data_IF_868585662563
#
_entry.id   IF_868585662563
#
_cell.length_a   1.000
_cell.length_b   1.000
_cell.length_c   1.000
_cell.angle_alpha   90.00
_cell.angle_beta   90.00
_cell.angle_gamma   90.00
#
_symmetry.space_group_name_H-M   'P 1'
#
loop_
_entity.id
_entity.type
_entity.pdbx_description
1 polymer ?
#
# COMPACT_ATOMS: atom_id res chain seq x y z
N UNK A 1 28.75 17.57 4.06
CA UNK A 1 27.46 17.01 3.41
C UNK A 1 26.19 16.65 4.40
N UNK A 2 25.29 16.99 4.11
CA UNK A 2 24.43 15.96 5.08
C UNK A 2 24.06 14.34 5.29
N UNK A 3 24.93 14.32 6.59
CA UNK A 3 24.52 12.53 6.83
C UNK A 3 23.90 12.07 6.01
N UNK A 4 24.16 11.11 4.61
CA UNK A 4 23.31 10.30 3.73
C UNK A 4 22.75 9.18 4.81
N UNK A 5 23.14 8.77 5.73
CA UNK A 5 22.59 7.71 6.78
C UNK A 5 21.04 8.39 7.22
N UNK A 6 20.72 9.70 7.46
CA UNK A 6 19.53 10.17 7.44
C UNK A 6 18.25 10.09 6.35
N UNK A 7 18.46 9.93 5.31
CA UNK A 7 17.55 9.76 4.64
C UNK A 7 17.71 8.01 3.62
N UNK A 8 18.24 7.65 4.06
CA UNK A 8 17.89 5.54 3.88
C UNK A 8 18.03 4.66 5.87
N UNK A 9 17.59 3.83 5.52
CA UNK A 9 17.86 3.00 6.56
C UNK A 9 17.85 1.57 5.75
N UNK A 10 19.12 0.88 5.19
CA UNK A 10 19.25 -0.58 4.80
C UNK A 10 18.40 -1.58 5.69
N UNK A 11 18.83 -1.51 7.47
CA UNK A 11 18.51 -1.74 8.35
C UNK A 11 16.96 -2.34 8.05
N UNK A 12 16.20 -1.44 7.77
CA UNK A 12 14.48 -1.07 7.88
C UNK A 12 14.53 -1.64 6.16
N UNK A 13 14.78 -1.38 5.22
CA UNK A 13 14.19 -1.84 3.66
C UNK A 13 14.77 -3.48 4.09
N UNK A 14 15.87 -3.98 4.18
CA UNK A 14 15.78 -5.12 4.68
C UNK A 14 15.09 -6.21 5.30
N UNK A 15 14.69 -5.80 6.54
CA UNK A 15 13.59 -5.94 6.58
C UNK A 15 12.23 -5.85 6.57
N UNK A 16 11.96 -5.20 6.12
CA UNK A 16 10.68 -5.17 4.95
C UNK A 16 10.52 -6.22 4.24
N UNK A 17 11.64 -6.52 3.36
CA UNK A 17 11.54 -7.16 2.14
C UNK A 17 11.59 -9.06 2.60
N UNK A 18 12.46 -8.93 3.75
CA UNK A 18 12.86 -10.13 4.48
C UNK A 18 11.74 -10.73 5.25
N UNK A 19 10.98 -9.90 5.75
CA UNK A 19 9.47 -9.79 7.01
C UNK A 19 8.31 -10.39 5.92
N UNK A 20 8.46 -9.69 4.56
CA UNK A 20 7.30 -10.42 3.60
C UNK A 20 8.15 -11.44 2.81
N UNK A 21 8.83 -12.07 2.81
CA UNK A 21 9.62 -13.30 2.39
C UNK A 21 9.17 -14.06 3.24
N UNK A 22 9.16 -14.09 4.89
CA UNK A 22 8.52 -14.70 5.79
C UNK A 22 7.06 -14.87 5.77
N UNK A 23 6.20 -14.25 6.04
CA UNK A 23 5.10 -13.49 5.75
C UNK A 23 4.42 -12.88 4.82
N UNK A 24 4.22 -13.48 3.98
CA UNK A 24 3.51 -12.79 2.51
C UNK A 24 2.17 -12.59 3.13
N UNK A 25 1.27 -12.82 3.71
CA UNK A 25 -0.28 -12.31 3.95
C UNK A 25 -0.18 -10.70 4.18
N UNK A 26 0.99 -10.22 4.23
CA UNK A 26 1.10 -8.97 4.91
C UNK A 26 1.93 -7.79 3.27
N UNK A 27 1.84 -8.65 2.07
CA UNK A 27 2.58 -8.00 1.08
C UNK A 27 1.61 -6.80 1.07
N UNK A 28 0.25 -7.24 0.64
CA UNK A 28 -0.76 -5.69 0.61
C UNK A 28 -0.68 -4.90 1.32
N UNK A 29 -0.92 -4.99 2.60
CA UNK A 29 -0.88 -3.92 4.23
C UNK A 29 0.76 -3.37 3.80
N UNK A 30 1.80 -3.69 3.65
CA UNK A 30 2.88 -3.09 3.05
C UNK A 30 2.59 -2.53 1.51
N UNK A 31 2.03 -3.04 0.52
CA UNK A 31 2.03 -2.62 -0.43
C UNK A 31 0.81 -1.36 -0.95
N UNK A 32 0.31 -0.79 0.42
CA UNK A 32 -0.49 0.33 0.55
C UNK A 32 0.11 1.02 0.82
N UNK A 33 1.37 1.57 1.85
CA UNK A 33 2.30 2.07 1.93
C UNK A 33 3.17 2.51 1.47
N UNK A 34 3.94 1.27 0.67
CA UNK A 34 4.89 1.81 -0.16
C UNK A 34 4.77 1.48 -1.61
N UNK A 35 5.83 1.78 -2.71
CA UNK A 35 6.31 1.81 -3.67
C UNK A 35 7.78 0.87 -3.62
N UNK A 36 7.72 0.44 -4.78
CA UNK A 36 9.28 -0.23 -5.06
C UNK A 36 10.20 0.98 -5.55
N UNK A 37 9.71 2.21 -5.54
CA UNK A 37 10.57 3.74 -6.17
C UNK A 37 11.39 4.28 -4.18
N UNK A 38 10.47 3.92 -3.25
CA UNK A 38 10.56 3.93 -1.92
C UNK A 38 11.83 3.22 -1.23
N UNK A 39 12.33 2.07 -2.07
CA UNK A 39 13.40 1.33 -1.75
C UNK A 39 14.79 2.26 -2.09
N UNK A 40 15.95 2.66 -1.83
CA UNK A 40 16.96 2.94 -2.11
C UNK A 40 17.82 1.51 -2.32
N UNK A 41 18.21 0.66 -1.92
CA UNK A 41 18.97 -0.76 -2.37
C UNK A 41 17.68 -1.38 -3.86
N UNK A 42 18.90 -1.66 -5.14
CA UNK A 42 18.29 -2.17 -6.22
C UNK A 42 17.58 -3.53 -6.15
N UNK A 43 18.35 -4.55 -5.11
CA UNK A 43 17.69 -5.60 -4.95
C UNK A 43 16.46 -5.75 -4.01
N UNK A 44 16.11 -4.71 -3.14
CA UNK A 44 14.77 -4.47 -2.41
C UNK A 44 14.08 -4.34 -3.58
N UNK A 45 14.01 -3.05 -4.10
CA UNK A 45 13.02 -2.35 -5.43
C UNK A 45 12.80 -3.93 -5.72
N UNK A 46 13.71 -4.81 -7.01
CA UNK A 46 13.29 -5.77 -7.54
C UNK A 46 12.35 -6.87 -6.84
N UNK A 47 12.85 -7.06 -5.50
CA UNK A 47 12.24 -8.35 -4.89
C UNK A 47 11.01 -7.52 -4.23
N UNK A 48 10.28 -6.58 -3.82
CA UNK A 48 9.12 -5.86 -3.66
C UNK A 48 8.55 -5.60 -4.72
N UNK A 49 8.71 -5.10 -6.06
CA UNK A 49 8.27 -4.91 -6.77
C UNK A 49 7.87 -6.96 -7.37
N UNK A 50 8.45 -7.84 -7.44
CA UNK A 50 8.17 -9.01 -7.54
C UNK A 50 6.78 -9.83 -6.46
N UNK A 51 7.15 -9.08 -5.45
CA UNK A 51 6.14 -9.64 -3.93
C UNK A 51 4.87 -9.53 -4.43
N UNK A 52 5.01 -7.78 -4.97
CA UNK A 52 3.81 -7.01 -4.97
C UNK A 52 2.90 -7.88 -6.64
N UNK A 53 3.47 -8.39 -6.89
CA UNK A 53 3.09 -8.81 -8.99
C UNK A 53 2.71 -10.26 -8.29
N UNK A 54 3.27 -10.79 -8.19
CA UNK A 54 3.05 -12.50 -7.97
C UNK A 54 1.56 -12.17 -6.86
N UNK A 55 1.50 -11.38 -5.83
CA UNK A 55 0.64 -11.57 -4.45
C UNK A 55 -0.93 -11.43 -5.35
N UNK A 56 -0.78 -9.67 -6.16
CA UNK A 56 -1.67 -9.51 -7.40
C UNK A 56 -1.99 -10.60 -8.20
N UNK A 57 -1.16 -11.42 -8.85
CA UNK A 57 -1.21 -12.60 -9.80
C UNK A 57 -1.97 -13.83 -9.14
N UNK A 58 -2.31 -13.47 -7.37
CA UNK A 58 -2.51 -14.85 -6.70
C UNK A 58 -1.94 -16.00 -6.81
N UNK A 59 -0.47 -15.65 -6.92
CA UNK A 59 0.66 -16.43 -7.19
C UNK A 59 1.44 -16.90 -5.58
N UNK A 60 0.87 -18.04 -5.10
CA UNK A 60 1.95 -18.33 -4.02
C UNK A 60 3.40 -17.97 -3.80
N UNK A 61 3.77 -17.14 -2.41
CA UNK A 61 5.24 -16.19 -2.55
C UNK A 61 6.02 -16.76 -1.71
N UNK A 62 7.28 -17.16 -1.84
CA UNK A 62 7.77 -17.68 -1.15
C UNK A 62 9.34 -17.25 -1.39
N UNK A 63 10.46 -17.72 -1.31
CA UNK A 63 11.76 -17.20 -1.49
C UNK A 63 12.08 -18.01 -2.56
N UNK A 64 11.81 -19.13 -2.62
CA UNK A 64 12.74 -19.52 -4.12
C UNK A 64 11.45 -19.31 -5.01
N UNK A 65 9.77 -19.00 -5.40
CA UNK A 65 9.25 -18.72 -6.31
C UNK A 65 9.95 -17.16 -6.47
N UNK A 66 9.64 -16.13 -5.43
CA UNK A 66 10.25 -14.81 -6.10
C UNK A 66 11.79 -14.84 -6.77
N UNK A 67 12.79 -16.01 -6.21
CA UNK A 67 13.94 -15.99 -6.93
C UNK A 67 13.93 -16.33 -8.88
N UNK A 68 12.93 -17.72 -8.86
CA UNK A 68 12.51 -17.79 -10.09
C UNK A 68 12.06 -17.14 -10.82
N UNK A 69 11.20 -16.38 -10.57
CA UNK A 69 10.17 -15.40 -10.95
C UNK A 69 11.54 -14.12 -11.33
N UNK A 70 12.18 -13.46 -10.63
CA UNK A 70 13.37 -12.52 -11.12
C UNK A 70 14.28 -13.36 -12.05
N UNK A 71 14.50 -14.82 -12.13
CA UNK A 71 15.39 -15.52 -12.62
C UNK A 71 14.91 -15.29 -14.34
N UNK A 72 13.85 -15.51 -14.06
CA UNK A 72 13.21 -15.77 -15.62
C UNK A 72 12.83 -14.17 -16.05
N UNK A 73 12.92 -13.54 -15.11
CA UNK A 73 13.35 -11.82 -16.45
C UNK A 73 14.19 -11.29 -16.68
N UNK A 74 15.34 -11.88 -16.12
CA UNK A 74 16.76 -11.41 -16.38
C UNK A 74 16.81 -10.10 -15.31
N UNK A 75 16.36 -10.42 -14.14
CA UNK A 75 16.53 -8.93 -13.44
C UNK A 75 17.14 -9.65 -12.33
N UNK A 76 17.72 -10.50 -11.84
CA UNK A 76 18.55 -10.80 -11.06
C UNK A 76 20.17 -10.70 -11.58
N UNK A 77 20.77 -10.19 -10.66
CA UNK A 77 22.54 -10.41 -10.81
C UNK A 77 22.75 -11.26 -10.79
N UNK A 78 24.55 -11.73 -10.72
CA UNK A 78 25.14 -12.75 -9.72
C UNK A 78 25.29 -11.96 -8.75
N UNK A 79 24.48 -12.83 -7.61
CA UNK A 79 24.99 -12.69 -5.85
C UNK A 79 23.66 -12.30 -5.34
N UNK A 80 22.33 -12.02 -6.07
CA UNK A 80 21.28 -10.94 -5.83
C UNK A 80 20.61 -12.18 -5.09
N UNK A 81 20.29 -13.84 -5.67
CA UNK A 81 19.70 -15.08 -5.20
C UNK A 81 19.90 -14.61 -3.72
N UNK A 82 21.55 -15.24 -3.99
CA UNK A 82 22.22 -15.63 -2.11
C UNK A 82 21.97 -14.65 -1.49
N UNK A 83 21.61 -12.85 -1.68
CA UNK A 83 21.44 -12.10 -1.19
C UNK A 83 19.88 -12.05 -0.34
N UNK A 84 19.12 -12.36 -1.04
CA UNK A 84 18.09 -12.16 -0.88
C UNK A 84 17.39 -13.58 -0.06
N UNK A 85 17.95 -14.64 -0.36
CA UNK A 85 18.56 -15.63 0.98
C UNK A 85 18.56 -15.44 2.58
N UNK A 86 19.74 -13.99 1.94
CA UNK A 86 20.31 -13.46 3.47
C UNK A 86 19.30 -12.47 3.42
N UNK A 87 19.03 -11.98 3.49
CA UNK A 87 17.62 -10.85 3.95
C UNK A 87 16.84 -11.66 4.41
N UNK A 88 15.73 -12.57 4.15
CA UNK A 88 14.87 -13.80 4.48
C UNK A 88 15.73 -14.12 5.77
N UNK A 89 16.85 -14.91 5.61
CA UNK A 89 17.16 -14.97 7.11
C UNK A 89 17.58 -14.12 8.23
N UNK A 90 18.64 -12.86 8.04
CA UNK A 90 18.52 -11.72 8.85
C UNK A 90 17.82 -11.16 9.15
N UNK A 91 16.63 -11.45 8.92
CA UNK A 91 15.28 -9.91 9.14
C UNK A 91 14.86 -10.01 10.82
N UNK A 92 15.67 -8.86 11.36
CA UNK A 92 14.81 -8.54 12.53
C UNK A 92 13.45 -9.31 13.48
N UNK A 93 12.87 -8.92 12.61
CA UNK A 93 11.63 -9.56 13.01
C UNK A 93 10.11 -9.06 11.79
N UNK A 94 9.54 -10.47 11.36
CA UNK A 94 8.52 -10.35 10.78
C UNK A 94 7.29 -9.36 11.52
N UNK A 95 7.25 -9.23 12.63
CA UNK A 95 6.08 -9.00 13.16
C UNK A 95 5.56 -7.97 13.55
N UNK A 96 7.18 -7.12 13.09
CA UNK A 96 6.84 -5.66 13.27
C UNK A 96 7.10 -4.71 11.31
N UNK A 97 6.94 -5.57 10.80
CA UNK A 97 7.41 -5.18 9.04
C UNK A 97 6.43 -3.95 8.49
N UNK A 98 5.42 -3.49 9.51
CA UNK A 98 4.94 -2.63 9.21
C UNK A 98 5.28 -0.86 9.84
N UNK A 99 5.71 -1.40 11.01
CA UNK A 99 6.64 0.25 11.62
C UNK A 99 8.12 0.36 10.41
N UNK A 100 8.64 -1.26 9.81
CA UNK A 100 9.76 -0.43 9.13
C UNK A 100 9.30 0.05 7.86
N UNK A 101 8.13 -0.12 7.60
CA UNK A 101 7.61 0.11 6.27
C UNK A 101 7.55 1.74 6.38
N UNK A 102 6.65 1.92 7.50
CA UNK A 102 6.66 3.47 8.08
C UNK A 102 7.96 4.56 7.75
N UNK A 103 9.13 3.47 8.57
CA UNK A 103 10.34 4.13 8.59
C UNK A 103 11.15 4.37 7.30
N UNK A 104 10.46 3.55 6.01
CA UNK A 104 11.28 3.45 4.97
C UNK A 104 10.29 4.63 4.05
N UNK A 105 9.39 4.76 4.36
CA UNK A 105 8.34 5.82 3.76
C UNK A 105 8.76 7.03 4.33
N UNK A 106 9.08 6.89 5.94
CA UNK A 106 9.20 8.64 5.99
C UNK A 106 11.02 9.17 5.36
N UNK A 107 11.69 8.24 5.24
CA UNK A 107 13.18 8.57 4.36
C UNK A 107 13.12 8.44 3.19
N UNK A 108 11.71 7.99 2.57
CA UNK A 108 11.53 7.95 1.16
C UNK A 108 11.12 9.40 1.04
N UNK A 109 10.02 9.89 1.80
CA UNK A 109 9.48 11.09 1.39
C UNK A 109 10.63 11.97 1.80
N UNK A 110 11.61 12.23 2.73
CA UNK A 110 12.62 13.13 2.95
C UNK A 110 13.45 13.25 1.58
N UNK A 111 13.62 12.31 1.09
CA UNK A 111 14.65 12.14 -0.25
C UNK A 111 13.91 12.73 -1.09
N UNK A 112 12.43 12.66 -1.40
CA UNK A 112 11.52 13.30 -2.80
C UNK A 112 11.74 14.70 -2.06
N UNK A 113 11.88 14.97 -0.70
CA UNK A 113 11.39 16.59 -0.33
C UNK A 113 12.75 17.76 -0.93
N UNK A 114 13.79 16.61 -0.51
CA UNK A 114 15.62 17.03 -1.19
C UNK A 114 15.72 17.63 -2.12
N UNK A 115 15.25 16.09 -3.13
CA UNK A 115 15.21 16.36 -4.72
C UNK A 115 14.33 17.80 -5.51
N UNK A 116 12.49 17.70 -4.47
CA UNK A 116 12.30 18.74 -4.92
C UNK A 116 12.50 19.90 -4.55
N UNK A 117 13.46 20.40 -3.46
CA UNK A 117 14.00 21.27 -3.05
C UNK A 117 15.49 21.82 -4.15
N UNK A 118 16.11 20.58 -4.86
CA UNK A 118 16.83 21.04 -6.04
C UNK A 118 16.08 21.69 -7.77
N UNK A 119 14.55 21.21 -7.64
CA UNK A 119 13.84 21.21 -8.67
C UNK A 119 13.64 22.31 -8.66
N UNK A 120 13.37 23.22 -7.14
CA UNK A 120 12.86 24.23 -7.18
C UNK A 120 13.75 25.97 -7.26
N UNK A 121 14.91 25.36 -7.28
CA UNK A 121 16.44 26.18 -7.12
C UNK A 121 16.50 26.24 -8.82
N UNK A 122 15.91 25.21 -9.67
CA UNK A 122 16.15 25.59 -10.98
C UNK A 122 15.14 25.88 -11.80
N UNK A 123 13.52 25.81 -10.96
CA UNK A 123 12.50 26.28 -11.96
C UNK A 123 12.57 28.16 -11.36
N UNK A 124 13.08 28.30 -10.24
CA UNK A 124 13.02 30.15 -9.60
C UNK A 124 13.95 30.62 -10.58
N UNK A 125 14.50 29.91 -11.71
CA UNK A 125 15.81 30.36 -12.55
C UNK A 125 15.39 30.33 -13.72
N UNK A 126 14.54 29.53 -14.18
CA UNK A 126 14.68 29.07 -15.73
C UNK A 126 13.19 29.39 -16.44
N UNK A 127 12.22 29.49 -15.35
CA UNK A 127 10.32 29.71 -15.84
C UNK A 127 10.20 30.71 -15.93
N UNK A 128 10.91 32.19 -15.39
CA UNK A 128 10.97 33.80 -15.31
C UNK A 128 9.35 33.91 -15.15
N UNK A 129 8.16 32.99 -14.46
CA UNK A 129 6.92 33.53 -14.00
C UNK A 129 6.67 32.73 -13.06
N UNK A 130 6.36 33.41 -11.76
CA UNK A 130 6.42 33.12 -10.63
C UNK A 130 4.93 32.31 -10.35
N UNK A 131 4.11 31.95 -11.63
CA UNK A 131 2.75 31.49 -10.72
C UNK A 131 3.03 29.96 -11.48
N UNK A 132 3.83 29.99 -12.55
CA UNK A 132 3.93 28.27 -13.00
C UNK A 132 4.44 27.72 -12.21
N UNK A 133 5.68 28.21 -12.00
CA UNK A 133 6.52 27.91 -10.89
C UNK A 133 5.87 27.24 -9.50
N UNK A 134 4.97 28.02 -9.03
CA UNK A 134 4.65 27.69 -7.94
C UNK A 134 3.26 26.49 -7.90
N UNK A 135 2.43 26.32 -9.41
CA UNK A 135 1.60 25.45 -9.63
C UNK A 135 2.59 24.26 -9.55
N UNK A 136 3.44 23.97 -10.65
CA UNK A 136 4.29 23.45 -10.75
C UNK A 136 5.02 22.54 -9.42
N UNK A 137 5.14 23.32 -8.59
CA UNK A 137 5.21 22.60 -6.76
C UNK A 137 4.14 22.13 -6.56
N UNK A 138 3.23 23.10 -6.71
CA UNK A 138 1.72 22.16 -5.96
C UNK A 138 1.81 20.87 -6.17
N UNK A 139 2.40 20.45 -7.93
CA UNK A 139 1.95 19.06 -8.52
C UNK A 139 2.78 18.21 -7.93
N UNK A 140 4.26 19.09 -7.93
CA UNK A 140 5.23 17.70 -7.16
C UNK A 140 5.06 17.55 -5.64
N UNK A 141 4.25 18.26 -4.75
CA UNK A 141 4.42 18.21 -3.46
C UNK A 141 2.99 17.13 -3.36
N UNK A 142 2.19 17.43 -4.18
CA UNK A 142 0.70 16.26 -4.35
C UNK A 142 1.26 14.71 -4.94
N UNK A 143 2.10 14.89 -5.66
CA UNK A 143 2.98 13.86 -6.23
C UNK A 143 3.97 12.71 -5.35
N UNK A 144 4.15 13.64 -4.21
CA UNK A 144 4.90 12.73 -2.74
C UNK A 144 4.26 12.84 -2.07
N UNK A 145 3.25 13.22 -1.85
CA UNK A 145 2.18 13.10 -0.72
C UNK A 145 1.70 11.16 -0.80
N UNK A 146 1.35 10.94 -2.66
CA UNK A 146 1.63 10.27 -2.85
C UNK A 146 -0.14 9.50 -2.62
N UNK A 147 -1.48 9.61 -2.73
CA UNK A 147 -2.31 8.75 -2.51
C UNK A 147 -2.62 8.88 -1.36
N UNK A 148 -2.77 9.38 0.00
CA UNK A 148 -3.18 9.88 0.68
C UNK A 148 -4.71 9.73 1.06
N UNK A 149 -5.32 9.59 0.10
CA UNK A 149 -6.59 9.39 0.03
C UNK A 149 -7.25 7.97 1.07
N UNK A 150 -7.28 7.61 1.78
CA UNK A 150 -7.35 6.48 2.77
C UNK A 150 -9.00 6.56 2.47
N UNK A 151 -9.92 6.58 1.05
CA UNK A 151 -10.67 6.61 0.59
C UNK A 151 -10.74 7.55 -1.06
N UNK A 152 -10.15 6.71 -1.78
CA UNK A 152 -10.48 7.78 -3.11
C UNK A 152 -11.45 8.44 -3.91
N UNK A 153 -10.96 8.99 -4.23
CA UNK A 153 -13.00 9.69 -4.89
C UNK A 153 -12.83 8.32 -6.20
N UNK A 154 -14.15 7.77 -5.50
CA UNK A 154 -14.93 7.15 -6.87
C UNK A 154 -15.74 7.61 -7.55
N UNK A 155 -15.15 7.64 -9.07
CA UNK A 155 -16.64 8.66 -9.75
C UNK A 155 -17.69 7.44 -9.13
N UNK A 156 -18.59 8.95 -9.01
CA UNK A 156 -20.17 8.39 -8.85
C UNK A 156 -20.93 7.57 -9.75
N UNK A 157 -20.85 7.28 -10.94
CA UNK A 157 -21.48 6.59 -11.93
C UNK A 157 -20.98 4.93 -11.53
N UNK A 158 -19.36 4.47 -10.82
CA UNK A 158 -19.24 3.27 -10.86
C UNK A 158 -19.48 2.78 -9.35
N UNK A 159 -20.17 4.08 -8.40
CA UNK A 159 -21.15 3.49 -6.92
C UNK A 159 -22.19 3.06 -7.46
N UNK A 160 -23.00 3.93 -8.33
CA UNK A 160 -24.20 3.80 -8.89
C UNK A 160 -25.14 2.57 -9.11
N UNK A 161 -24.10 1.86 -10.24
CA UNK A 161 -24.19 0.61 -10.89
C UNK A 161 -23.93 -0.14 -9.44
N UNK A 162 -23.57 -0.56 -8.75
CA UNK A 162 -23.45 -1.17 -7.15
C UNK A 162 -24.53 -1.09 -6.30
N UNK A 163 -24.94 0.07 -6.58
CA UNK A 163 -26.32 0.49 -5.85
C UNK A 163 -27.48 -0.02 -6.67
N UNK A 164 -27.61 -0.01 -7.55
CA UNK A 164 -28.44 -0.64 -8.74
C UNK A 164 -29.03 -2.09 -8.65
N UNK A 165 -27.62 -2.29 -8.70
CA UNK A 165 -27.71 -3.86 -8.29
C UNK A 165 -28.27 -4.30 -7.13
N UNK A 166 -27.78 -3.90 -6.56
CA UNK A 166 -28.38 -4.43 -4.73
C UNK A 166 -29.90 -3.97 -4.84
N UNK A 167 -29.95 -2.74 -5.06
CA UNK A 167 -31.24 -2.99 -5.25
C UNK A 167 -32.20 -3.40 -5.68
N UNK A 168 -31.67 -4.05 -6.94
CA UNK A 168 -32.47 -5.05 -8.03
C UNK A 168 -33.03 -6.24 -7.53
N UNK A 169 -31.94 -6.78 -6.95
CA UNK A 169 -31.39 -8.17 -5.73
C UNK A 169 -32.27 -8.16 -4.86
N UNK A 170 -32.67 -7.12 -3.82
CA UNK A 170 -33.98 -6.75 -2.79
C UNK A 170 -34.76 -6.72 -3.71
N UNK A 171 -36.03 -6.01 -4.59
CA UNK A 171 -36.42 -5.92 -5.40
C UNK A 171 -36.97 -7.37 -5.88
N UNK A 172 -35.96 -8.33 -6.34
CA UNK A 172 -36.32 -9.41 -6.80
C UNK A 172 -36.63 -10.76 -5.30
N UNK A 173 -36.23 -10.62 -4.79
CA UNK A 173 -36.14 -11.12 -3.50
C UNK A 173 -34.62 -12.12 -3.89
N UNK A 174 -33.55 -11.46 -4.28
CA UNK A 174 -32.85 -12.51 -4.32
C UNK A 174 -31.70 -12.25 -3.31
N UNK A 175 -31.65 -10.96 -2.80
CA UNK A 175 -30.75 -10.42 -1.88
C UNK A 175 -30.31 -10.84 -0.57
N UNK A 176 -29.38 -11.38 0.04
CA UNK A 176 -29.81 -12.05 1.30
C UNK A 176 -30.43 -10.93 2.23
N UNK A 177 -31.86 -11.37 2.60
CA UNK A 177 -31.88 -11.01 3.86
C UNK A 177 -31.34 -10.86 5.41
N UNK A 178 -31.44 -10.03 5.76
CA UNK A 178 -29.95 -9.86 7.01
C UNK A 178 -30.53 -11.05 7.65
N UNK A 179 -29.51 -11.63 8.69
CA UNK A 179 -30.17 -12.17 9.87
C UNK A 179 -31.03 -11.73 10.76
N UNK A 180 -32.15 -12.53 10.77
CA UNK A 180 -33.77 -12.20 11.42
C UNK A 180 -33.04 -12.41 13.07
N UNK A 181 -33.47 -11.46 13.89
CA UNK A 181 -33.35 -11.46 15.24
C UNK A 181 -34.18 -12.44 15.72
N UNK A 182 -35.32 -12.85 14.99
CA UNK A 182 -35.94 -13.47 16.04
C UNK A 182 -37.11 -12.34 16.74
N UNK A 183 -37.40 -10.93 16.88
CA UNK A 183 -37.96 -10.33 17.02
C UNK A 183 -39.05 -9.69 16.07
N UNK A 184 -39.96 -10.06 15.85
CA UNK A 184 -40.69 -9.97 14.53
C UNK A 184 -41.20 -7.97 14.21
N UNK A 185 -41.46 -7.43 15.05
CA UNK A 185 -41.21 -5.95 15.52
C UNK A 185 -40.01 -5.24 14.67
N UNK A 186 -39.26 -5.70 15.60
CA UNK A 186 -37.38 -5.34 15.06
C UNK A 186 -37.19 -5.49 13.91
N UNK A 187 -37.02 -7.23 13.10
CA UNK A 187 -36.51 -7.57 12.18
C UNK A 187 -37.36 -6.53 10.98
N UNK A 188 -38.97 -6.61 11.26
CA UNK A 188 -39.35 -5.23 10.32
C UNK A 188 -38.71 -3.86 10.18
N UNK A 189 -38.66 -3.26 11.11
CA UNK A 189 -37.86 -2.06 11.08
C UNK A 189 -36.30 -2.28 10.95
N UNK A 190 -35.62 -2.98 10.81
CA UNK A 190 -34.05 -3.08 10.65
C UNK A 190 -33.60 -4.15 9.56
N UNK A 191 -34.95 -4.58 9.09
CA UNK A 191 -34.35 -5.59 8.13
C UNK A 191 -33.64 -6.81 8.16
N UNK A 192 -33.43 -6.96 9.41
CA UNK A 192 -32.52 -8.32 10.14
C UNK A 192 -30.81 -7.45 9.86
N UNK A 193 -30.17 -8.84 10.68
CA UNK A 193 -28.48 -8.23 10.97
C UNK A 193 -28.25 -8.63 9.64
N UNK A 194 -27.61 -7.54 8.83
CA UNK A 194 -26.67 -7.06 7.82
C UNK A 194 -25.25 -7.29 8.17
N UNK A 195 -24.39 -8.25 7.06
CA UNK A 195 -23.02 -8.00 7.51
C UNK A 195 -22.28 -6.68 7.25
N UNK A 196 -21.41 -6.46 7.84
CA UNK A 196 -20.53 -5.23 7.96
C UNK A 196 -20.51 -4.16 8.87
N UNK A 197 -21.96 -4.40 9.61
CA UNK A 197 -22.57 -3.76 10.15
C UNK A 197 -22.54 -3.62 12.02
N UNK A 198 -22.04 -2.61 12.93
CA UNK A 198 -21.90 -2.74 14.50
C UNK A 198 -23.02 -2.69 14.46
N UNK A 199 -24.16 -3.30 16.12
CA UNK A 199 -25.61 -3.21 16.47
C UNK A 199 -24.59 -2.92 17.98
N UNK A 200 -25.18 -2.00 18.39
CA UNK A 200 -25.53 -1.67 20.01
C UNK A 200 -25.99 -2.09 20.57
N UNK A 201 -26.94 -2.42 21.17
CA UNK A 201 -27.69 -3.13 22.86
C UNK A 201 -27.11 -2.35 23.98
N UNK A 202 -27.99 -1.37 24.42
CA UNK A 202 -27.44 -0.74 25.64
C UNK A 202 -28.99 -0.79 26.90
N UNK A 203 -28.74 -0.92 27.96
CA UNK A 203 -30.11 -1.20 28.98
C UNK A 203 -29.83 -0.38 30.15
N UNK A 204 -29.99 0.05 31.36
CA UNK A 204 -29.84 -0.13 32.78
C UNK A 204 -29.98 -0.81 33.26
N UNK A 205 -29.30 -0.75 34.75
CA UNK A 205 -29.31 -1.88 34.96
C UNK A 205 -30.63 -2.29 36.13
#
# INVERSE_FOLDING_TARGET
MPDARRLNSVEAEQSVVGGLLIDPTRIGDVAALLKPADFTGDLERKVFGALVEMDAAGTAVDVVTVCEFLEDRGALKDGDMAMAFVMARDTFSAANVLAYAGVVRDRSRRRGLAVLGGHLQRWAVEDGDAEKTLLRLKQALDALDGGTEAGGLVPLRDLLAGCIDVMDQRYNGVAPQGMPTGLTDLDRMIHGLQPGKLYVVAARP
#
